data_IF_125189150260
#
_entry.id   IF_125189150260
#
_cell.length_a   1.000
_cell.length_b   1.000
_cell.length_c   1.000
_cell.angle_alpha   90.00
_cell.angle_beta   90.00
_cell.angle_gamma   90.00
#
_symmetry.space_group_name_H-M   'P 1'
#
loop_
_entity.id
_entity.type
_entity.pdbx_description
1 polymer ?
#
# COMPACT_ATOMS: atom_id res chain seq x y z
N UNK A 1 -26.21 -69.40 -20.12
CA UNK A 1 -25.02 -68.85 -20.38
C UNK A 1 -24.66 -67.40 -20.38
N UNK A 2 -24.22 -66.38 -19.16
CA UNK A 2 -23.97 -66.66 -17.93
C UNK A 2 -24.10 -65.27 -17.33
N UNK A 3 -24.73 -65.52 -15.72
CA UNK A 3 -24.36 -65.17 -14.61
C UNK A 3 -24.11 -63.96 -14.54
N UNK A 4 -24.86 -62.85 -13.30
CA UNK A 4 -24.85 -62.84 -11.68
C UNK A 4 -25.80 -62.35 -11.50
N UNK A 5 -26.86 -62.23 -10.44
CA UNK A 5 -26.80 -62.58 -9.28
C UNK A 5 -26.27 -61.45 -7.84
N UNK A 6 -27.04 -60.55 -7.35
CA UNK A 6 -27.59 -60.71 -6.23
C UNK A 6 -26.31 -60.09 -5.16
N UNK A 7 -26.06 -59.17 -4.20
CA UNK A 7 -27.10 -58.85 -2.92
C UNK A 7 -26.87 -57.60 -2.24
N UNK A 8 -27.50 -57.15 -1.46
CA UNK A 8 -27.37 -56.82 0.07
C UNK A 8 -26.26 -55.41 0.07
N UNK A 9 -27.16 -54.25 0.60
CA UNK A 9 -27.92 -53.89 2.13
C UNK A 9 -26.86 -53.02 2.87
N UNK A 10 -26.98 -51.72 2.94
CA UNK A 10 -27.15 -51.03 4.12
C UNK A 10 -26.45 -51.92 5.64
N UNK A 11 -25.06 -51.09 6.11
CA UNK A 11 -25.01 -50.73 7.26
C UNK A 11 -24.13 -49.31 7.57
N UNK A 12 -24.61 -48.81 8.62
CA UNK A 12 -23.99 -47.62 9.00
C UNK A 12 -22.81 -47.21 9.48
N UNK A 13 -22.15 -46.17 8.85
CA UNK A 13 -20.85 -45.08 9.74
C UNK A 13 -21.18 -44.13 9.82
N UNK A 14 -21.14 -43.58 10.94
CA UNK A 14 -20.55 -42.49 11.85
C UNK A 14 -20.45 -41.57 11.20
N UNK A 15 -20.63 -40.49 11.76
CA UNK A 15 -19.76 -39.03 12.74
C UNK A 15 -18.21 -38.99 12.24
N UNK A 16 -18.31 -37.61 10.92
CA UNK A 16 -17.35 -37.44 10.93
C UNK A 16 -17.53 -35.28 11.19
N UNK A 17 -17.03 -34.88 12.39
CA UNK A 17 -16.95 -33.75 12.49
C UNK A 17 -16.25 -32.65 11.52
N UNK A 18 -16.91 -32.32 10.96
CA UNK A 18 -16.55 -31.42 9.66
C UNK A 18 -15.82 -30.29 10.95
N UNK A 19 -14.53 -29.71 10.86
CA UNK A 19 -13.46 -28.51 11.44
C UNK A 19 -14.01 -27.57 10.60
N UNK A 20 -15.56 -26.81 10.83
CA UNK A 20 -15.54 -25.46 10.27
C UNK A 20 -14.34 -24.78 10.63
N UNK A 21 -13.49 -24.17 9.46
CA UNK A 21 -12.27 -23.61 9.48
C UNK A 21 -13.40 -22.17 9.06
N UNK A 22 -13.08 -21.38 9.81
CA UNK A 22 -13.89 -20.06 10.03
C UNK A 22 -12.57 -19.60 8.77
N UNK A 23 -12.96 -19.21 7.80
CA UNK A 23 -11.87 -18.62 6.65
C UNK A 23 -12.85 -16.89 6.48
N UNK A 24 -12.06 -16.26 7.06
CA UNK A 24 -12.37 -14.56 6.95
C UNK A 24 -12.48 -13.95 5.75
N UNK A 25 -13.65 -14.18 4.72
CA UNK A 25 -13.76 -13.44 3.67
C UNK A 25 -13.70 -12.06 3.52
N UNK A 26 -12.77 -11.56 2.99
CA UNK A 26 -12.94 -9.30 2.89
C UNK A 26 -13.48 -9.32 1.48
N UNK A 27 -13.96 -8.20 1.66
CA UNK A 27 -14.55 -7.84 0.09
C UNK A 27 -13.59 -7.90 -1.09
N UNK A 28 -13.65 -8.97 -1.70
CA UNK A 28 -12.76 -9.31 -2.87
C UNK A 28 -12.68 -10.76 -3.10
N UNK A 29 -13.13 -11.59 -2.09
CA UNK A 29 -13.15 -12.63 -1.80
C UNK A 29 -12.67 -13.92 -2.23
N UNK A 30 -10.97 -13.41 -1.29
CA UNK A 30 -9.58 -14.07 -0.97
C UNK A 30 -9.78 -14.90 0.20
N UNK A 31 -9.10 -15.95 0.44
CA UNK A 31 -9.00 -16.29 2.08
C UNK A 31 -7.70 -16.02 2.64
N UNK A 32 -8.06 -15.73 3.66
CA UNK A 32 -6.52 -14.77 4.00
C UNK A 32 -6.30 -15.94 5.17
N UNK A 33 -5.13 -16.03 5.77
CA UNK A 33 -4.40 -16.61 6.67
C UNK A 33 -5.02 -16.75 7.57
N UNK A 34 -5.42 -17.83 8.26
CA UNK A 34 -5.95 -17.81 9.51
C UNK A 34 -5.15 -17.33 11.05
N UNK A 35 -4.58 -16.25 10.93
CA UNK A 35 -3.49 -15.74 11.96
C UNK A 35 -3.90 -14.57 12.68
N UNK A 36 -5.23 -13.73 11.98
CA UNK A 36 -6.17 -13.10 12.84
C UNK A 36 -6.73 -13.16 14.45
N UNK A 37 -6.46 -12.22 15.29
CA UNK A 37 -6.81 -12.64 16.57
C UNK A 37 -8.50 -12.37 16.64
N UNK A 38 -9.21 -13.09 17.16
CA UNK A 38 -10.37 -13.32 17.66
C UNK A 38 -11.45 -12.35 18.35
N UNK A 39 -10.51 -10.81 18.11
CA UNK A 39 -10.96 -9.82 18.45
C UNK A 39 -10.09 -8.49 17.70
N UNK A 40 -10.45 -8.84 16.55
CA UNK A 40 -9.95 -8.36 15.51
C UNK A 40 -9.80 -6.81 15.45
N UNK A 41 -9.40 -6.49 14.93
CA UNK A 41 -9.65 -4.81 14.64
C UNK A 41 -10.76 -4.05 13.73
N UNK A 42 -11.74 -3.02 14.40
CA UNK A 42 -13.07 -3.04 13.72
C UNK A 42 -12.69 -1.78 13.20
N UNK A 43 -13.03 -1.57 11.66
CA UNK A 43 -12.99 -0.61 10.89
C UNK A 43 -13.82 0.23 11.31
N UNK A 44 -13.29 1.50 11.71
CA UNK A 44 -14.97 2.73 12.11
C UNK A 44 -15.85 2.72 11.00
N UNK A 45 -17.16 3.18 11.38
CA UNK A 45 -17.84 3.70 10.35
C UNK A 45 -17.50 5.38 9.40
N UNK A 46 -16.67 5.98 10.36
CA UNK A 46 -16.92 7.18 9.63
C UNK A 46 -15.32 7.51 10.63
N UNK A 47 -14.66 8.36 9.98
CA UNK A 47 -13.05 9.29 10.27
C UNK A 47 -13.21 9.82 10.97
N UNK A 48 -12.32 10.29 11.49
CA UNK A 48 -12.24 11.19 12.87
C UNK A 48 -12.53 12.69 13.06
N UNK A 49 -13.02 12.88 11.76
CA UNK A 49 -13.59 14.19 11.11
C UNK A 49 -15.27 13.90 11.44
N UNK A 50 -15.40 12.66 11.03
CA UNK A 50 -17.23 12.32 11.17
C UNK A 50 -17.52 12.15 9.80
N UNK A 51 -16.48 11.85 8.81
CA UNK A 51 -16.78 11.91 6.94
C UNK A 51 -16.68 10.15 6.84
N UNK A 52 -17.41 9.91 5.55
CA UNK A 52 -16.76 8.58 5.15
C UNK A 52 -15.36 8.87 4.99
N UNK A 53 -15.04 7.63 5.00
CA UNK A 53 -13.05 7.48 4.41
C UNK A 53 -13.44 7.99 3.02
N UNK A 54 -12.26 7.94 2.51
CA UNK A 54 -11.94 8.35 0.97
C UNK A 54 -12.86 8.76 0.60
N UNK A 55 -13.99 10.16 1.03
CA UNK A 55 -15.15 10.90 0.83
C UNK A 55 -14.30 12.02 -0.41
N UNK A 56 -14.92 11.72 -2.00
CA UNK A 56 -14.39 12.81 -2.84
C UNK A 56 -15.50 13.95 -3.35
N UNK A 57 -16.80 13.60 -3.29
CA UNK A 57 -17.68 14.23 -3.48
C UNK A 57 -18.47 15.24 -2.84
N UNK A 58 -17.79 15.66 -1.64
CA UNK A 58 -18.51 17.24 -0.72
C UNK A 58 -17.84 18.12 -1.13
N UNK A 59 -18.80 18.89 -1.05
CA UNK A 59 -18.07 20.27 -1.61
C UNK A 59 -17.54 20.97 -0.21
N UNK A 60 -16.31 21.05 -0.61
CA UNK A 60 -15.41 21.41 0.89
C UNK A 60 -14.15 22.00 0.50
N UNK A 61 -13.75 23.58 1.29
CA UNK A 61 -12.44 23.64 1.05
C UNK A 61 -11.31 22.74 0.68
N UNK A 62 -11.59 21.48 1.61
CA UNK A 62 -10.15 20.30 1.77
C UNK A 62 -10.65 19.61 0.38
N UNK A 63 -11.86 19.79 -0.03
CA UNK A 63 -11.87 19.15 -1.47
C UNK A 63 -11.53 19.34 -2.53
N UNK A 64 -11.56 21.20 -3.13
CA UNK A 64 -11.22 21.77 -3.57
C UNK A 64 -9.26 21.59 -4.03
N UNK A 65 -8.53 21.31 -2.51
CA UNK A 65 -7.28 20.96 -2.53
C UNK A 65 -7.28 20.06 -3.24
N UNK A 66 -7.69 18.86 -2.87
CA UNK A 66 -7.59 17.27 -3.31
C UNK A 66 -8.11 17.15 -4.63
N UNK A 67 -9.29 17.90 -5.04
CA UNK A 67 -9.15 17.87 -6.59
C UNK A 67 -8.33 18.67 -7.73
N UNK A 68 -7.59 19.43 -6.95
CA UNK A 68 -5.97 20.66 -7.86
C UNK A 68 -4.96 19.51 -7.30
N UNK A 69 -4.76 18.94 -6.26
CA UNK A 69 -3.87 17.83 -6.23
C UNK A 69 -3.60 17.00 -6.91
N UNK A 70 -4.87 16.42 -7.35
CA UNK A 70 -4.74 14.97 -8.08
C UNK A 70 -4.80 15.79 -9.68
N UNK A 71 -5.18 16.74 -9.93
CA UNK A 71 -5.56 17.41 -11.72
C UNK A 71 -3.79 17.70 -11.60
N UNK A 72 -3.25 18.06 -10.86
CA UNK A 72 -1.99 18.41 -11.07
C UNK A 72 -0.76 17.06 -11.06
N UNK A 73 -1.10 16.14 -10.58
CA UNK A 73 -0.73 15.05 -10.43
C UNK A 73 -1.13 14.30 -11.68
N UNK A 74 -2.03 13.88 -12.26
CA UNK A 74 -2.61 13.22 -13.38
C UNK A 74 -1.86 14.31 -14.85
N UNK A 75 -1.53 15.32 -14.56
CA UNK A 75 -1.17 16.05 -15.56
C UNK A 75 0.36 16.19 -16.06
N UNK A 76 1.19 15.89 -14.39
CA UNK A 76 2.26 15.88 -14.97
C UNK A 76 3.39 14.79 -14.77
N UNK A 77 2.49 13.75 -14.28
CA UNK A 77 3.25 12.47 -13.84
C UNK A 77 3.43 11.52 -15.30
N UNK A 78 4.40 11.76 -16.10
CA UNK A 78 4.81 10.97 -17.30
C UNK A 78 5.60 10.09 -16.98
N UNK A 79 5.62 9.28 -18.05
CA UNK A 79 6.66 7.88 -18.25
C UNK A 79 8.10 8.75 -18.21
N UNK A 80 8.39 9.58 -18.94
CA UNK A 80 9.90 10.70 -18.73
C UNK A 80 9.65 11.42 -17.69
N UNK A 81 8.91 11.77 -16.86
CA UNK A 81 8.93 12.35 -15.40
C UNK A 81 9.65 11.31 -14.70
N UNK A 82 8.73 10.19 -14.14
CA UNK A 82 8.97 8.84 -13.34
C UNK A 82 10.44 8.85 -14.02
N UNK A 83 10.89 8.62 -15.04
CA UNK A 83 12.51 7.83 -15.32
C UNK A 83 13.24 8.48 -14.77
N UNK A 84 13.36 10.06 -14.66
CA UNK A 84 14.18 11.49 -14.48
C UNK A 84 14.61 11.43 -12.72
N UNK A 85 13.10 10.91 -12.21
CA UNK A 85 12.94 10.97 -10.52
C UNK A 85 13.90 9.76 -10.23
N UNK A 86 13.03 8.53 -11.12
CA UNK A 86 14.07 7.20 -10.32
C UNK A 86 15.89 7.41 -10.61
N UNK A 87 16.03 8.23 -11.71
CA UNK A 87 17.36 8.05 -11.71
C UNK A 87 18.26 9.21 -10.86
N UNK A 88 17.32 10.75 -10.32
CA UNK A 88 18.02 11.44 -9.17
C UNK A 88 17.79 10.67 -8.05
N UNK A 89 16.74 9.73 -7.59
CA UNK A 89 16.41 9.47 -6.07
C UNK A 89 16.97 8.43 -5.68
N UNK A 90 17.22 7.16 -6.48
CA UNK A 90 17.86 6.04 -6.51
C UNK A 90 19.47 6.10 -6.20
N UNK A 91 19.94 7.57 -6.88
CA UNK A 91 21.29 7.87 -5.92
C UNK A 91 21.66 7.70 -4.51
N UNK A 92 20.32 7.68 -3.75
CA UNK A 92 20.58 7.86 -1.97
C UNK A 92 21.48 8.42 -1.83
N UNK A 93 21.72 9.95 -2.21
CA UNK A 93 22.61 10.91 -1.24
C UNK A 93 22.34 11.84 -0.74
N UNK A 94 21.09 12.20 -0.61
CA UNK A 94 20.14 12.94 0.29
C UNK A 94 21.02 13.30 2.06
N UNK A 95 20.65 12.00 2.30
CA UNK A 95 21.20 11.81 3.76
C UNK A 95 21.49 10.62 4.23
N UNK A 96 22.33 10.15 5.28
CA UNK A 96 22.75 8.85 5.87
C UNK A 96 21.75 8.64 7.49
N UNK A 97 21.00 8.35 7.56
CA UNK A 97 20.18 8.21 8.67
C UNK A 97 19.39 6.64 9.15
N UNK A 98 18.63 6.37 10.44
CA UNK A 98 18.14 5.28 10.32
C UNK A 98 16.73 5.02 10.31
N UNK A 99 16.51 4.31 10.21
CA UNK A 99 14.55 4.30 10.04
C UNK A 99 14.42 5.51 11.32
N UNK A 100 14.10 5.31 12.38
CA UNK A 100 13.73 5.60 13.07
C UNK A 100 14.14 7.47 13.28
N UNK A 101 15.15 7.71 12.63
CA UNK A 101 15.62 8.99 12.61
C UNK A 101 14.74 10.08 11.37
N UNK A 102 14.36 8.59 10.18
CA UNK A 102 13.31 9.45 9.67
C UNK A 102 11.86 9.62 9.80
N UNK A 103 11.60 8.33 11.01
CA UNK A 103 10.02 8.77 11.57
C UNK A 103 9.71 9.78 12.57
N UNK A 104 10.97 10.29 12.72
CA UNK A 104 10.91 11.22 13.54
C UNK A 104 10.78 12.92 12.60
N UNK A 105 11.92 13.21 11.64
CA UNK A 105 11.66 13.89 10.30
C UNK A 105 10.44 14.07 10.29
N UNK A 106 9.62 13.32 9.65
CA UNK A 106 8.53 13.04 9.21
C UNK A 106 7.11 13.67 10.35
N UNK A 107 7.97 14.18 11.23
CA UNK A 107 6.55 15.04 12.32
C UNK A 107 6.35 16.42 11.42
N UNK A 108 7.41 17.19 10.99
CA UNK A 108 7.58 18.25 9.93
C UNK A 108 7.00 18.17 8.83
N UNK A 109 5.75 17.15 8.45
CA UNK A 109 5.52 17.02 7.20
C UNK A 109 3.82 16.51 7.54
N UNK A 110 3.31 17.59 6.25
CA UNK A 110 1.84 17.03 6.43
C UNK A 110 1.36 16.96 5.26
N UNK A 111 0.50 15.60 5.13
CA UNK A 111 -0.19 15.20 3.91
C UNK A 111 -1.61 15.95 3.51
N UNK A 112 -1.04 16.51 2.54
CA UNK A 112 -2.64 17.30 1.53
C UNK A 112 -3.29 16.38 0.49
N UNK A 113 -3.08 15.28 0.46
CA UNK A 113 -3.65 14.23 -0.32
C UNK A 113 -4.45 13.80 0.84
N UNK A 114 -4.73 13.54 1.58
CA UNK A 114 -5.18 12.69 3.39
C UNK A 114 -6.09 13.44 3.20
N UNK A 115 -7.77 13.03 3.21
CA UNK A 115 -8.30 13.68 4.02
C UNK A 115 -9.04 13.55 4.93
N UNK A 116 -8.33 12.44 5.83
CA UNK A 116 -8.92 11.54 7.17
C UNK A 116 -7.80 11.80 8.29
N UNK A 117 -6.50 12.44 8.08
CA UNK A 117 -5.08 12.95 8.79
C UNK A 117 -5.32 14.50 9.48
N UNK A 118 -5.15 14.33 10.79
CA UNK A 118 -4.74 16.00 10.87
C UNK A 118 -3.28 15.93 12.04
N UNK A 119 -2.95 14.88 12.41
CA UNK A 119 -2.06 14.27 13.65
C UNK A 119 -0.76 14.30 12.85
N UNK A 120 0.43 14.28 13.74
CA UNK A 120 1.66 13.64 13.07
C UNK A 120 2.36 12.74 12.73
N UNK A 121 3.06 12.60 11.63
CA UNK A 121 3.06 11.57 10.79
C UNK A 121 3.38 10.27 11.70
N UNK A 122 4.34 10.62 12.42
CA UNK A 122 4.72 9.49 13.23
C UNK A 122 3.45 8.65 13.74
N UNK A 123 2.25 9.72 14.37
CA UNK A 123 1.76 8.80 14.76
C UNK A 123 0.86 8.28 13.85
N UNK A 124 0.35 8.55 12.62
CA UNK A 124 -0.30 7.63 11.54
C UNK A 124 0.39 6.21 11.64
N UNK A 125 1.84 6.21 11.42
CA UNK A 125 2.77 5.39 11.40
C UNK A 125 2.76 4.34 12.38
N UNK A 126 2.74 5.05 13.70
CA UNK A 126 2.01 4.23 14.61
C UNK A 126 1.09 3.41 15.25
N UNK A 127 0.04 4.00 14.94
CA UNK A 127 -1.25 3.95 14.78
C UNK A 127 -1.75 2.40 14.01
N UNK A 128 -1.14 2.42 12.65
CA UNK A 128 -1.04 1.59 12.04
C UNK A 128 -0.51 0.16 12.25
N UNK A 129 0.89 0.71 12.93
CA UNK A 129 1.95 -0.42 13.06
C UNK A 129 0.77 -1.59 14.18
N UNK A 130 0.70 -0.59 15.61
CA UNK A 130 0.46 -1.28 16.44
C UNK A 130 -1.28 -1.64 16.44
N UNK A 131 -1.92 -1.19 15.60
CA UNK A 131 -3.71 -1.67 15.30
C UNK A 131 -2.96 -3.01 14.31
N UNK A 132 -2.11 -3.08 13.51
CA UNK A 132 -1.68 -4.95 12.77
C UNK A 132 -1.54 -5.37 14.28
N UNK A 133 -0.11 -4.81 14.99
CA UNK A 133 0.48 -5.55 16.06
C UNK A 133 -0.76 -6.50 16.79
N UNK A 134 -1.57 -5.68 17.03
CA UNK A 134 -2.86 -6.56 17.92
C UNK A 134 -3.41 -7.62 17.23
N UNK A 135 -3.63 -7.28 16.04
CA UNK A 135 -4.10 -8.22 15.38
C UNK A 135 -3.57 -9.97 14.72
N UNK A 136 -2.30 -9.61 14.36
CA UNK A 136 -1.19 -10.72 13.74
C UNK A 136 -0.15 -10.39 14.08
N UNK A 137 0.01 -10.75 15.84
CA UNK A 137 1.03 -10.73 17.36
C UNK A 137 2.55 -11.48 16.86
N UNK A 138 2.24 -12.03 16.17
CA UNK A 138 2.94 -13.12 15.22
C UNK A 138 4.19 -12.61 14.02
N UNK A 139 3.38 -11.51 13.60
CA UNK A 139 3.80 -11.41 12.14
C UNK A 139 5.17 -9.87 12.08
N UNK A 140 5.96 -9.84 12.91
CA UNK A 140 6.65 -8.94 13.38
C UNK A 140 7.37 -7.99 12.30
N UNK A 141 7.47 -8.70 11.00
CA UNK A 141 7.44 -7.83 9.51
C UNK A 141 6.64 -6.92 9.16
N UNK A 142 5.53 -7.46 9.47
CA UNK A 142 4.17 -6.79 9.06
C UNK A 142 4.05 -5.51 9.98
N UNK A 143 4.26 -5.63 11.08
CA UNK A 143 4.28 -4.37 12.24
C UNK A 143 5.20 -3.23 11.63
N UNK A 144 6.40 -3.68 11.23
CA UNK A 144 7.82 -3.22 11.01
C UNK A 144 7.45 -2.55 9.60
N UNK A 145 6.59 -2.88 8.26
CA UNK A 145 6.47 -2.95 7.39
C UNK A 145 5.19 -1.57 7.37
N UNK A 146 4.13 -1.47 8.49
CA UNK A 146 3.34 -0.41 9.00
C UNK A 146 4.05 0.63 9.49
N UNK A 147 4.93 0.56 10.47
CA UNK A 147 6.06 1.58 10.65
C UNK A 147 6.36 2.31 8.95
N UNK A 148 7.31 1.71 8.21
CA UNK A 148 7.58 2.05 7.96
C UNK A 148 7.41 2.64 6.21
N UNK A 149 5.81 2.45 5.81
CA UNK A 149 5.33 2.64 4.62
C UNK A 149 5.30 3.96 4.19
N UNK A 150 5.41 4.84 4.92
CA UNK A 150 5.10 5.96 4.80
C UNK A 150 6.09 7.29 4.67
N UNK A 151 7.18 6.36 4.84
CA UNK A 151 8.83 7.18 4.97
C UNK A 151 9.56 8.06 3.73
N UNK A 152 9.11 7.24 2.48
CA UNK A 152 9.05 8.07 1.27
C UNK A 152 8.74 9.46 1.18
N UNK A 153 7.65 9.62 2.31
CA UNK A 153 7.35 11.56 2.32
C UNK A 153 8.22 12.54 2.74
N UNK A 154 9.51 11.92 3.10
CA UNK A 154 10.29 12.86 3.37
C UNK A 154 11.13 13.63 2.49
N UNK A 155 10.15 13.09 1.23
CA UNK A 155 10.81 13.64 -0.58
C UNK A 155 10.18 15.41 -0.20
N UNK A 156 9.30 15.72 0.69
CA UNK A 156 9.05 16.78 0.92
C UNK A 156 9.37 17.66 1.37
N UNK A 157 10.72 17.40 2.33
CA UNK A 157 11.26 17.70 2.96
C UNK A 157 12.50 19.01 2.33
N UNK A 158 12.89 19.70 2.34
CA UNK A 158 14.37 20.99 1.99
C UNK A 158 15.00 19.80 1.46
N UNK A 159 15.88 19.51 2.13
CA UNK A 159 16.81 18.07 2.28
C UNK A 159 16.75 17.19 1.29
N UNK A 160 15.50 16.61 1.36
CA UNK A 160 15.47 15.56 0.34
C UNK A 160 14.73 16.53 -1.01
N UNK A 161 14.80 17.59 -0.90
CA UNK A 161 14.58 17.66 -2.63
C UNK A 161 13.45 19.45 -2.63
N UNK A 162 12.29 19.14 -1.84
CA UNK A 162 11.08 19.24 -1.61
C UNK A 162 9.75 19.71 -2.95
N UNK A 163 10.12 18.59 -2.87
CA UNK A 163 9.13 17.99 -4.43
C UNK A 163 7.61 18.20 -3.79
N UNK A 164 7.17 19.10 -4.88
CA UNK A 164 5.55 19.32 -5.03
C UNK A 164 4.77 18.12 -4.27
N UNK A 165 3.80 18.07 -3.47
CA UNK A 165 2.74 17.07 -3.23
C UNK A 165 2.33 16.32 -4.05
N UNK A 166 1.91 16.54 -5.14
CA UNK A 166 1.32 15.90 -6.63
C UNK A 166 2.61 14.76 -6.52
N UNK A 167 3.77 14.80 -6.38
CA UNK A 167 5.04 13.96 -6.82
C UNK A 167 5.49 13.33 -5.87
N UNK A 168 4.93 13.28 -4.84
CA UNK A 168 5.37 12.12 -3.34
C UNK A 168 4.19 11.75 -2.79
N UNK A 169 2.78 12.35 -2.42
CA UNK A 169 1.78 11.63 -1.99
C UNK A 169 0.47 11.12 -2.62
N UNK A 170 -0.59 10.85 -2.49
CA UNK A 170 -2.14 10.51 -3.66
C UNK A 170 -2.06 9.39 -3.85
N UNK A 171 -2.74 8.21 -4.62
CA UNK A 171 -3.22 7.03 -5.29
C UNK A 171 -1.63 7.40 -6.34
N UNK A 172 -1.55 6.02 -6.62
CA UNK A 172 -0.26 6.01 -7.80
C UNK A 172 -1.24 4.80 -8.81
N UNK A 173 -0.89 4.77 -9.62
CA UNK A 173 -1.40 4.40 -11.21
C UNK A 173 -0.16 3.78 -11.94
N UNK A 174 -0.39 2.81 -13.08
CA UNK A 174 0.23 2.80 -13.90
C UNK A 174 1.37 3.80 -15.04
N UNK A 175 2.14 4.03 -15.52
CA UNK A 175 2.55 5.12 -16.69
C UNK A 175 3.06 4.26 -17.73
N UNK A 176 3.22 4.53 -19.03
CA UNK A 176 3.50 3.48 -20.33
C UNK A 176 2.45 2.54 -20.82
N UNK A 177 1.17 2.63 -20.40
CA UNK A 177 -0.10 2.14 -21.22
C UNK A 177 -1.89 3.27 -20.60
N UNK A 178 -2.48 2.90 -21.02
CA UNK A 178 -3.40 3.32 -21.23
C UNK A 178 -4.47 3.53 -19.43
N UNK A 179 -4.47 4.85 -19.38
CA UNK A 179 -4.92 5.21 -17.83
C UNK A 179 -6.88 4.43 -17.95
N UNK A 180 -6.60 3.49 -16.69
CA UNK A 180 -7.76 3.32 -16.00
C UNK A 180 -9.03 3.86 -15.92
N UNK A 181 -10.32 3.96 -15.81
CA UNK A 181 -11.19 4.39 -15.47
C UNK A 181 -11.43 4.57 -13.81
N UNK A 182 -10.92 3.67 -13.55
CA UNK A 182 -10.85 3.22 -11.75
C UNK A 182 -9.84 4.54 -11.10
N UNK A 183 -9.39 5.05 -12.01
CA UNK A 183 -8.18 5.97 -11.18
C UNK A 183 -9.00 7.32 -10.85
N UNK A 184 -8.96 7.69 -9.65
CA UNK A 184 -9.50 8.69 -8.92
C UNK A 184 -8.88 10.07 -9.55
N UNK A 185 -10.24 10.68 -10.51
CA UNK A 185 -10.47 12.09 -10.71
C UNK A 185 -9.80 11.42 -12.36
N UNK A 186 -10.38 10.74 -12.85
CA UNK A 186 -9.58 9.85 -14.11
C UNK A 186 -9.89 11.03 -15.38
N UNK A 187 -10.60 11.88 -15.12
CA UNK A 187 -11.17 13.05 -15.90
C UNK A 187 -9.93 14.09 -16.44
N UNK A 188 -8.89 14.06 -15.39
CA UNK A 188 -7.73 14.79 -15.63
C UNK A 188 -6.86 14.51 -16.07
N UNK A 189 -6.41 12.91 -16.87
CA UNK A 189 -5.34 12.46 -17.47
C UNK A 189 -5.65 12.96 -19.14
N UNK A 190 -7.13 13.91 -19.81
CA UNK A 190 -7.03 13.90 -20.74
C UNK A 190 -6.24 14.76 -21.49
N UNK A 191 -5.02 15.57 -20.34
CA UNK A 191 -4.42 17.03 -20.28
C UNK A 191 -2.96 15.94 -20.18
N UNK A 192 -2.72 15.00 -19.92
CA UNK A 192 -1.53 14.62 -19.80
C UNK A 192 -0.95 13.94 -21.25
N UNK A 193 0.38 14.62 -21.38
CA UNK A 193 0.73 14.24 -21.91
C UNK A 193 1.26 12.69 -22.63
N UNK A 194 1.65 11.63 -22.11
CA UNK A 194 1.38 10.33 -22.31
C UNK A 194 0.37 10.28 -23.12
N UNK A 195 -1.20 10.53 -22.83
CA UNK A 195 -1.78 9.90 -23.77
C UNK A 195 -2.01 10.45 -25.22
N UNK A 196 -1.07 11.17 -25.58
CA UNK A 196 -0.97 11.80 -26.70
C UNK A 196 0.03 10.67 -27.45
N UNK A 197 1.00 9.99 -26.80
CA UNK A 197 1.85 8.62 -27.01
C UNK A 197 1.06 7.41 -27.65
N UNK A 198 1.34 7.30 -29.46
CA UNK A 198 0.59 6.10 -29.39
C UNK A 198 0.94 5.09 -28.82
N UNK A 199 1.87 4.76 -28.73
CA UNK A 199 2.75 3.26 -27.86
C UNK A 199 2.08 3.04 -26.37
N UNK A 200 1.62 4.21 -25.30
CA UNK A 200 0.67 3.94 -24.45
C UNK A 200 -0.78 3.80 -24.77
N UNK A 201 -1.18 4.33 -25.50
CA UNK A 201 -2.66 3.92 -26.05
C UNK A 201 -3.49 2.64 -25.73
N UNK A 202 -2.81 2.01 -25.54
CA UNK A 202 -3.53 0.44 -25.27
C UNK A 202 -3.83 -0.27 -23.83
N UNK A 203 -4.19 -0.85 -23.69
CA UNK A 203 -4.78 -1.56 -22.63
C UNK A 203 -3.10 -1.65 -21.84
N UNK A 204 -2.25 -2.38 -22.50
CA UNK A 204 -0.80 -2.95 -22.07
C UNK A 204 0.15 -2.05 -22.20
N UNK A 205 -0.06 -0.98 -23.49
CA UNK A 205 0.82 -0.13 -23.69
C UNK A 205 2.02 -0.22 -24.51
N UNK A 206 3.20 -0.41 -23.55
CA UNK A 206 4.65 -0.92 -23.78
C UNK A 206 4.96 -2.32 -23.21
N UNK A 207 4.19 -2.84 -22.26
CA UNK A 207 4.23 -3.80 -21.66
C UNK A 207 3.73 -5.18 -22.22
N UNK A 208 4.21 -6.49 -21.47
CA UNK A 208 3.42 -7.79 -21.62
C UNK A 208 2.56 -8.22 -21.02
N UNK A 209 1.56 -8.92 -20.94
CA UNK A 209 0.89 -9.39 -20.19
C UNK A 209 1.19 -10.44 -19.04
N UNK A 210 0.96 -10.15 -17.95
CA UNK A 210 1.49 -11.05 -17.11
C UNK A 210 3.35 -10.49 -16.74
N UNK A 211 3.93 -9.33 -17.24
CA UNK A 211 5.22 -9.23 -17.21
C UNK A 211 5.29 -8.87 -15.33
N UNK A 212 4.49 -9.01 -14.64
CA UNK A 212 4.47 -8.72 -13.13
C UNK A 212 4.71 -6.92 -12.86
N UNK A 213 4.38 -6.53 -11.79
CA UNK A 213 4.49 -5.17 -11.30
C UNK A 213 5.63 -4.53 -11.06
N UNK A 214 6.61 -5.62 -10.99
CA UNK A 214 8.37 -4.93 -10.79
C UNK A 214 8.87 -4.80 -11.48
N UNK A 215 8.05 -4.65 -13.48
CA UNK A 215 8.48 -4.27 -14.23
C UNK A 215 7.34 -3.15 -14.81
N UNK A 216 6.56 -2.61 -13.96
CA UNK A 216 5.61 -1.73 -14.24
C UNK A 216 6.48 -0.54 -13.90
N UNK A 217 6.25 0.49 -14.54
CA UNK A 217 6.50 2.21 -14.23
C UNK A 217 5.32 2.73 -13.50
N UNK A 218 5.24 2.66 -12.39
CA UNK A 218 4.30 3.51 -12.01
C UNK A 218 4.65 4.83 -11.37
N UNK A 219 3.23 5.47 -11.36
CA UNK A 219 3.65 7.09 -10.96
C UNK A 219 4.76 7.26 -9.71
N UNK A 220 5.37 8.63 -9.85
CA UNK A 220 6.39 8.50 -8.86
C UNK A 220 6.18 8.74 -7.40
N UNK A 221 6.59 8.55 -6.50
CA UNK A 221 6.22 9.08 -4.48
C UNK A 221 6.92 8.10 -3.81
N UNK A 222 6.02 8.34 -2.71
CA UNK A 222 6.72 7.55 -1.56
C UNK A 222 6.34 6.07 -1.39
N UNK A 223 5.86 5.71 -2.18
CA UNK A 223 6.19 3.89 -2.37
C UNK A 223 7.13 3.35 -3.03
N UNK A 224 7.14 4.10 -4.47
CA UNK A 224 8.79 3.69 -5.14
C UNK A 224 9.33 4.06 -4.44
N UNK A 225 10.00 5.49 -3.86
CA UNK A 225 11.02 6.17 -3.30
C UNK A 225 11.28 4.83 -1.98
N UNK A 226 10.41 4.82 -1.03
CA UNK A 226 11.02 4.10 -0.04
C UNK A 226 10.92 2.37 -0.20
N UNK A 227 10.13 1.85 -1.13
CA UNK A 227 10.59 0.34 -2.05
C UNK A 227 12.49 0.45 -2.19
N UNK A 228 12.89 1.58 -2.83
CA UNK A 228 13.67 1.67 -3.78
C UNK A 228 14.95 1.64 -2.36
N UNK A 229 14.69 2.73 -1.51
CA UNK A 229 15.39 3.09 -0.56
C UNK A 229 15.71 1.72 0.32
N UNK A 230 14.31 0.52 1.03
CA UNK A 230 14.64 -0.45 1.61
C UNK A 230 15.45 -1.46 0.54
N UNK A 231 15.17 -1.59 -0.08
CA UNK A 231 15.88 -2.66 -1.40
C UNK A 231 16.72 -2.23 -1.46
N UNK A 232 17.69 -1.04 -1.43
CA UNK A 232 18.66 -1.08 -1.87
C UNK A 232 20.10 -0.99 -0.56
N UNK A 233 19.06 -0.50 0.39
CA UNK A 233 19.98 -0.66 1.96
C UNK A 233 20.16 -1.90 2.29
N UNK A 234 19.36 -3.17 1.52
CA UNK A 234 19.86 -4.62 1.81
C UNK A 234 18.85 -4.79 3.03
N UNK A 235 17.51 -4.28 2.91
CA UNK A 235 16.65 -4.84 3.98
C UNK A 235 16.33 -6.37 3.95
N UNK A 236 16.09 -7.37 5.07
CA UNK A 236 15.69 -8.52 5.50
C UNK A 236 13.86 -8.61 5.25
N UNK A 237 13.23 -7.67 5.32
CA UNK A 237 11.87 -7.72 5.28
C UNK A 237 11.61 -8.84 4.18
N UNK A 238 10.03 -10.08 3.88
CA UNK A 238 10.53 -10.45 3.27
C UNK A 238 9.15 -9.96 2.06
N UNK A 239 9.17 -10.30 0.52
CA UNK A 239 8.71 -9.88 -0.52
C UNK A 239 7.41 -9.17 -0.20
N UNK A 240 6.57 -9.68 0.41
CA UNK A 240 5.14 -9.47 0.92
C UNK A 240 5.63 -7.69 1.74
N UNK A 241 6.13 -7.87 2.49
CA UNK A 241 6.77 -6.61 2.98
C UNK A 241 6.64 -5.14 2.22
N UNK A 242 7.77 -5.92 0.97
CA UNK A 242 8.10 -4.86 -0.13
C UNK A 242 7.15 -4.26 -0.83
N UNK A 243 6.37 -5.46 -1.49
CA UNK A 243 5.23 -5.62 -2.10
C UNK A 243 4.32 -4.54 -1.32
N UNK A 244 4.05 -4.49 -0.27
CA UNK A 244 2.81 -3.54 0.50
C UNK A 244 3.48 -1.74 0.22
N UNK A 245 4.85 -1.69 0.63
CA UNK A 245 5.94 -0.86 0.77
C UNK A 245 5.40 0.12 -0.51
N UNK A 246 5.75 -0.79 -1.64
CA UNK A 246 5.84 -0.52 -2.87
C UNK A 246 4.38 0.40 -3.91
N UNK A 247 3.31 -0.86 -3.00
CA UNK A 247 1.88 -0.68 -3.74
C UNK A 247 0.75 -0.23 -2.96
N UNK A 248 0.80 0.34 -1.70
CA UNK A 248 -0.37 0.69 -0.79
C UNK A 248 -0.73 1.64 -1.60
N UNK A 249 -0.35 2.24 -2.00
CA UNK A 249 -1.29 4.10 -2.80
C UNK A 249 -1.64 3.08 -4.17
N UNK A 250 -1.66 1.75 -4.24
CA UNK A 250 -2.33 2.24 -6.01
C UNK A 250 -3.79 0.94 -5.90
N UNK A 251 -4.41 1.94 -5.10
CA UNK A 251 -6.04 1.74 -5.02
C UNK A 251 -6.79 1.39 -6.13
N UNK A 252 -6.42 1.98 -7.88
CA UNK A 252 -6.77 1.05 -8.87
C UNK A 252 -6.82 -0.28 -8.41
N UNK A 253 -5.61 -1.16 -8.19
CA UNK A 253 -5.23 -1.87 -8.12
C UNK A 253 -6.03 -2.90 -6.98
N UNK A 254 -5.70 -3.24 -5.77
CA UNK A 254 -6.33 -3.36 -4.57
C UNK A 254 -7.71 -2.84 -3.89
N UNK A 255 -8.08 -1.68 -4.26
CA UNK A 255 -9.22 -1.08 -4.18
C UNK A 255 -10.32 -2.04 -5.43
N UNK A 256 -10.26 -1.08 -6.86
CA UNK A 256 -11.10 -1.66 -7.64
C UNK A 256 -10.69 -2.94 -8.68
N UNK A 257 -9.82 -3.73 -8.64
CA UNK A 257 -9.30 -4.57 -9.04
C UNK A 257 -8.75 -3.96 -10.73
N UNK A 258 -8.96 -3.03 -10.91
CA UNK A 258 -7.98 -2.69 -12.24
C UNK A 258 -6.57 -3.18 -12.13
N UNK A 259 -6.31 -3.31 -13.52
CA UNK A 259 -4.49 -3.35 -13.93
C UNK A 259 -3.85 -5.09 -13.51
N UNK A 260 -4.90 -5.45 -13.34
CA UNK A 260 -4.67 -7.40 -12.81
C UNK A 260 -4.15 -7.91 -14.01
N UNK A 261 -4.00 -7.34 -15.04
CA UNK A 261 -3.67 -8.10 -16.28
C UNK A 261 -2.01 -7.73 -16.55
N UNK A 262 -1.39 -7.12 -15.60
CA UNK A 262 0.07 -6.90 -15.57
C UNK A 262 0.45 -7.45 -14.76
N UNK A 263 -0.11 -8.53 -13.25
CA UNK A 263 0.51 -8.75 -12.22
C UNK A 263 0.46 -10.05 -12.70
N UNK A 264 1.87 -10.89 -12.35
CA UNK A 264 2.22 -12.35 -12.42
C UNK A 264 2.14 -13.20 -11.55
N UNK A 265 2.46 -13.68 -10.84
CA UNK A 265 1.72 -15.12 -9.93
C UNK A 265 2.29 -14.65 -8.95
N UNK A 266 3.49 -14.48 -9.01
CA UNK A 266 4.10 -14.01 -7.25
C UNK A 266 3.22 -12.56 -6.83
N UNK A 267 2.46 -11.43 -7.72
CA UNK A 267 1.59 -10.19 -7.17
C UNK A 267 0.50 -10.37 -6.97
N UNK A 268 -0.14 -11.69 -7.34
CA UNK A 268 -1.80 -12.14 -7.03
C UNK A 268 -1.02 -13.10 -5.35
N UNK A 269 -0.10 -13.19 -5.25
CA UNK A 269 0.35 -13.75 -3.60
C UNK A 269 0.47 -12.89 -2.60
N UNK A 270 1.30 -12.08 -3.15
CA UNK A 270 1.51 -10.54 -2.53
C UNK A 270 0.37 -9.76 -1.56
N UNK A 271 -0.48 -9.34 -2.97
CA UNK A 271 -1.50 -8.74 -2.88
C UNK A 271 -2.69 -9.25 -2.02
N UNK A 272 -2.80 -10.27 -1.34
CA UNK A 272 -3.71 -10.72 -0.26
C UNK A 272 -2.60 -10.33 0.95
N UNK A 273 -1.45 -10.02 1.35
CA UNK A 273 -1.08 -9.28 2.22
C UNK A 273 -1.46 -7.81 1.89
N UNK A 274 -1.35 -7.32 1.03
CA UNK A 274 -1.50 -5.99 0.77
C UNK A 274 -3.06 -5.11 1.23
N UNK A 275 -4.02 -6.38 0.50
CA UNK A 275 -5.27 -5.88 1.36
C UNK A 275 -5.63 -6.24 2.85
N UNK A 276 -4.78 -6.98 3.17
CA UNK A 276 -4.43 -7.15 4.74
C UNK A 276 -4.05 -5.40 5.63
N UNK A 277 -2.65 -5.48 4.70
CA UNK A 277 -2.04 -3.80 5.62
C UNK A 277 -3.33 -2.92 5.35
N UNK A 278 -3.60 -2.63 4.18
CA UNK A 278 -4.80 -1.18 3.66
C UNK A 278 -5.50 -1.01 4.52
N UNK A 279 -6.06 -2.02 5.17
CA UNK A 279 -7.33 -2.08 6.35
C UNK A 279 -6.82 -1.40 7.61
N UNK A 280 -5.44 -1.10 7.45
CA UNK A 280 -5.16 -0.68 9.24
C UNK A 280 -4.59 0.49 8.71
N UNK A 281 -3.69 0.85 7.54
CA UNK A 281 -3.67 2.07 6.79
C UNK A 281 -4.52 2.79 6.94
N UNK A 282 -5.87 2.61 6.88
CA UNK A 282 -6.96 3.92 6.71
C UNK A 282 -7.67 3.79 7.48
N UNK A 283 -8.17 3.01 8.14
CA UNK A 283 -9.06 2.56 9.10
C UNK A 283 -8.64 3.02 10.65
N UNK A 284 -7.49 2.44 10.54
CA UNK A 284 -6.37 3.24 12.11
C UNK A 284 -6.25 4.19 12.56
N UNK A 285 -6.86 5.80 11.54
CA UNK A 285 -6.31 6.92 11.71
C UNK A 285 -7.35 7.48 12.99
N UNK A 286 -6.90 7.99 14.10
CA UNK A 286 -7.52 8.06 15.25
C UNK A 286 -6.46 9.59 15.92
N UNK A 287 -7.99 10.09 16.45
CA UNK A 287 -7.54 11.21 17.68
C UNK A 287 -6.83 10.44 18.70
N UNK A 288 -6.69 8.85 19.42
CA UNK A 288 -6.21 8.62 20.15
C UNK A 288 -4.61 8.37 19.91
N UNK A 289 -3.80 9.34 20.52
CA UNK A 289 -2.44 9.43 20.48
C UNK A 289 -1.56 7.72 20.96
N UNK A 290 -0.69 7.20 20.26
CA UNK A 290 -0.11 6.12 21.05
C UNK A 290 1.07 6.72 21.59
N UNK A 291 1.32 6.45 22.74
CA UNK A 291 2.82 6.46 23.62
C UNK A 291 4.04 6.26 22.93
N UNK A 292 4.46 6.72 22.03
CA UNK A 292 5.75 7.23 21.43
C UNK A 292 7.04 5.96 22.39
N UNK A 293 6.71 7.10 23.35
CA UNK A 293 8.27 6.41 24.21
C UNK A 293 8.30 4.71 25.07
N UNK A 294 6.78 4.15 25.03
CA UNK A 294 6.30 3.15 25.11
C UNK A 294 7.03 2.10 24.39
N UNK A 295 6.42 2.47 23.09
CA UNK A 295 6.49 1.33 21.99
C UNK A 295 8.11 1.62 21.26
N UNK A 296 8.42 2.40 20.85
CA UNK A 296 9.87 2.87 20.65
C UNK A 296 10.90 1.48 21.23
N UNK A 297 11.11 1.16 22.03
CA UNK A 297 12.08 -0.14 22.43
C UNK A 297 11.68 -1.45 21.57
N UNK A 298 10.14 -1.25 21.74
CA UNK A 298 9.81 -2.67 20.86
C UNK A 298 10.27 -2.74 18.86
N UNK A 299 9.21 -1.50 18.48
CA UNK A 299 9.69 -0.66 16.80
C UNK A 299 11.72 -0.98 16.71
N UNK A 300 12.56 -0.26 17.72
CA UNK A 300 14.06 -0.30 17.15
C UNK A 300 14.74 -1.29 17.09
N UNK A 301 14.22 -2.42 18.20
CA UNK A 301 14.32 -4.26 18.05
C UNK A 301 13.89 -4.64 16.78
N UNK A 302 12.63 -4.36 16.06
CA UNK A 302 12.25 -4.49 14.52
C UNK A 302 13.33 -3.78 13.71
N UNK A 303 13.45 -2.69 13.64
CA UNK A 303 14.72 -2.01 12.40
C UNK A 303 16.01 -2.75 12.76
N UNK A 304 16.30 -3.03 14.15
CA UNK A 304 17.91 -3.97 14.19
C UNK A 304 17.44 -4.80 13.28
N UNK A 305 16.38 -5.80 13.42
CA UNK A 305 16.11 -6.97 12.70
C UNK A 305 16.41 -7.06 11.39
N UNK A 306 16.18 -6.01 10.93
CA UNK A 306 15.65 -6.10 9.57
C UNK A 306 16.18 -5.13 8.58
N UNK A 307 17.06 -4.01 9.04
CA UNK A 307 17.61 -3.17 8.34
C UNK A 307 19.01 -3.06 9.21
N UNK A 308 19.72 -2.37 8.66
CA UNK A 308 21.95 -1.64 8.89
C UNK A 308 20.84 -0.69 10.14
N UNK A 309 21.67 -0.02 10.47
CA UNK A 309 21.49 0.97 11.38
C UNK A 309 21.68 2.37 10.99
N UNK A 310 22.13 2.31 10.05
CA UNK A 310 22.21 3.52 9.07
C UNK A 310 21.52 3.06 7.36
N UNK A 311 20.68 4.25 6.62
CA UNK A 311 20.45 3.99 5.47
C UNK A 311 20.78 4.89 5.20
N UNK A 312 21.31 4.74 4.12
CA UNK A 312 21.37 5.90 2.30
C UNK A 312 19.35 6.51 1.76
N UNK A 313 19.61 7.41 2.27
CA UNK A 313 18.19 8.12 1.78
C UNK A 313 18.63 9.03 0.95
#
# INVERSE_FOLDING_TARGET
>A
MTILVDSGSQFEDKNVHSEDTNELVLDGGFPVPNHASQNGFLAPEINSFGHSFRNYDEESERQKGVDEFYRLQHINQTYDFVNKMREEYKKFNKAEMSIWECCELLNEVVDESDPDLDEPQIQHLLQSAEAIRKDYPNEDWLHLTALIHDLGKILLLPKFGALPQWAVVGDTFPLGCAFDESNVLHKYFKDNLDTKCPAYSTKNGIYTEGCGLDNVTMSWGHDDYMYWVAKENGTTLPPAGLFIIRYHSFYPLHREGAYTHLMNEEDRENLKWLHVFNKYDLYSKSKVLIDVEEVKPYYLSLIEKYFPAKLRW
#
